data_IF_298520245210
#
_entry.id   IF_298520245210
#
_cell.length_a   1.000
_cell.length_b   1.000
_cell.length_c   1.000
_cell.angle_alpha   90.00
_cell.angle_beta   90.00
_cell.angle_gamma   90.00
#
_symmetry.space_group_name_H-M   'P 1'
#
loop_
_entity.id
_entity.type
_entity.pdbx_description
1 polymer ?
#
# COMPACT_ATOMS: atom_id res chain seq x y z
N UNK A 1 23.28 0.07 36.69
CA UNK A 1 22.29 -0.93 35.65
C UNK A 1 22.80 -0.65 34.15
N UNK A 2 23.26 -1.92 33.98
CA UNK A 2 23.67 -2.54 32.99
C UNK A 2 22.70 -2.45 31.64
N UNK A 3 23.04 -2.21 30.51
CA UNK A 3 22.90 -3.57 29.42
C UNK A 3 23.82 -3.30 28.34
N UNK A 4 25.09 -3.71 28.41
CA UNK A 4 26.23 -4.00 27.09
C UNK A 4 25.26 -4.62 25.79
N UNK A 5 25.65 -4.35 24.68
CA UNK A 5 25.82 -5.57 23.65
C UNK A 5 25.91 -4.79 22.27
N UNK A 6 26.68 -5.44 21.26
CA UNK A 6 27.54 -5.51 20.87
C UNK A 6 28.30 -5.59 19.58
N UNK A 7 29.82 -5.36 19.46
CA UNK A 7 30.48 -4.76 18.60
C UNK A 7 31.92 -5.24 18.85
N UNK A 8 32.24 -6.28 19.10
CA UNK A 8 33.36 -7.15 18.67
C UNK A 8 33.93 -7.47 17.23
N UNK A 9 34.53 -7.20 16.28
CA UNK A 9 35.21 -7.62 15.57
C UNK A 9 36.85 -7.34 15.79
N UNK A 10 37.18 -8.61 16.37
CA UNK A 10 37.88 -8.96 16.69
C UNK A 10 38.93 -9.66 15.73
N UNK A 11 38.82 -9.55 14.38
CA UNK A 11 39.71 -10.39 13.35
C UNK A 11 41.00 -9.93 13.37
N UNK A 12 42.02 -10.72 13.83
CA UNK A 12 43.69 -9.90 13.72
C UNK A 12 43.65 -11.16 12.64
N UNK A 13 43.81 -10.29 11.57
CA UNK A 13 44.34 -10.42 10.13
C UNK A 13 45.96 -10.65 10.44
N UNK A 14 46.91 -11.05 10.72
CA UNK A 14 48.01 -11.28 10.79
C UNK A 14 48.60 -9.63 9.51
N UNK A 15 48.88 -8.89 9.63
CA UNK A 15 49.35 -7.99 8.45
C UNK A 15 50.65 -8.13 8.24
N UNK A 16 51.22 -8.12 6.78
CA UNK A 16 52.72 -8.54 6.49
C UNK A 16 53.33 -7.42 7.20
N UNK A 17 54.60 -7.76 7.67
CA UNK A 17 55.43 -6.47 8.67
C UNK A 17 55.42 -5.13 7.70
N UNK A 18 54.86 -4.81 6.98
CA UNK A 18 55.31 -3.68 5.88
C UNK A 18 54.18 -3.13 4.89
N UNK A 19 53.02 -3.52 5.35
CA UNK A 19 51.74 -2.91 4.32
C UNK A 19 51.00 -2.14 5.33
N UNK A 20 50.69 -0.99 4.34
CA UNK A 20 50.04 0.52 4.79
C UNK A 20 48.20 0.39 3.87
N UNK A 21 47.54 0.91 4.68
CA UNK A 21 46.16 1.09 4.20
C UNK A 21 46.07 2.22 3.79
N UNK A 22 46.24 2.96 2.62
CA UNK A 22 45.22 3.84 2.03
C UNK A 22 43.60 4.30 1.82
N UNK A 23 43.22 5.45 2.21
CA UNK A 23 41.82 5.75 2.19
C UNK A 23 41.63 6.72 1.33
N UNK A 24 40.80 6.47 0.42
CA UNK A 24 40.30 7.72 -0.50
C UNK A 24 39.24 8.68 0.43
N UNK A 25 38.99 9.46 0.28
CA UNK A 25 38.33 11.03 0.81
C UNK A 25 36.90 10.24 0.53
N UNK A 26 35.86 10.55 1.87
CA UNK A 26 34.61 9.94 1.77
C UNK A 26 34.13 10.43 0.56
N UNK A 27 33.22 9.84 0.13
CA UNK A 27 32.06 10.42 -0.67
C UNK A 27 30.82 11.21 -0.22
N UNK A 28 30.04 12.08 -0.82
CA UNK A 28 29.20 12.11 -0.29
C UNK A 28 27.97 11.59 0.15
N UNK A 29 27.42 12.20 1.29
CA UNK A 29 26.16 11.41 2.27
C UNK A 29 25.17 11.21 1.39
N UNK A 30 24.64 9.68 1.04
CA UNK A 30 23.50 9.16 0.28
C UNK A 30 21.85 8.78 1.16
N UNK A 31 21.13 9.12 1.10
CA UNK A 31 20.38 9.08 1.56
C UNK A 31 20.16 7.34 1.94
N UNK A 32 19.66 6.42 3.26
CA UNK A 32 19.70 5.21 3.23
C UNK A 32 18.90 4.49 2.22
N UNK A 33 19.56 3.27 1.75
CA UNK A 33 18.69 2.59 0.83
C UNK A 33 17.59 2.22 1.07
N UNK A 34 16.29 2.05 0.77
CA UNK A 34 15.20 1.68 1.12
C UNK A 34 14.36 2.13 1.87
N UNK A 35 15.03 4.00 2.35
CA UNK A 35 14.13 5.10 3.15
C UNK A 35 13.40 5.48 2.07
N UNK A 36 11.91 5.43 1.99
CA UNK A 36 10.61 6.28 1.29
C UNK A 36 10.60 7.39 2.18
N UNK A 37 11.00 8.11 3.62
CA UNK A 37 10.98 8.81 4.44
C UNK A 37 12.55 9.61 3.77
N UNK A 38 11.95 10.74 3.40
CA UNK A 38 13.97 11.82 3.81
C UNK A 38 13.92 11.90 4.78
N UNK A 39 14.53 10.95 5.16
CA UNK A 39 15.17 11.21 6.44
C UNK A 39 16.64 11.93 6.63
N UNK A 40 16.84 12.99 7.83
CA UNK A 40 18.35 13.32 7.39
C UNK A 40 19.55 12.77 7.78
N UNK A 41 19.17 11.43 7.78
CA UNK A 41 20.51 10.74 7.60
C UNK A 41 20.97 10.24 6.79
N UNK A 42 21.88 10.28 6.35
CA UNK A 42 22.10 9.35 4.75
C UNK A 42 23.62 8.17 6.01
N UNK A 43 24.32 7.53 4.34
CA UNK A 43 25.66 6.67 4.41
C UNK A 43 26.78 7.38 3.37
N UNK A 44 27.78 7.49 4.08
CA UNK A 44 28.69 8.01 3.12
C UNK A 44 29.86 6.72 3.26
N UNK A 45 29.89 6.68 1.79
CA UNK A 45 31.16 5.35 1.61
C UNK A 45 32.43 5.93 1.61
N UNK A 46 33.88 4.85 1.92
CA UNK A 46 34.98 5.46 1.27
C UNK A 46 35.63 4.02 1.21
N UNK A 47 36.62 3.85 -0.25
CA UNK A 47 36.91 2.73 -0.82
C UNK A 47 38.37 2.71 0.29
N UNK A 48 39.22 1.85 0.63
CA UNK A 48 40.44 1.86 1.08
C UNK A 48 41.44 0.45 0.40
N UNK A 49 42.55 1.01 0.07
CA UNK A 49 43.61 -0.18 -0.42
C UNK A 49 44.74 -0.27 -0.15
N UNK A 50 45.30 -1.59 0.85
CA UNK A 50 46.50 -2.00 0.84
C UNK A 50 47.31 -2.04 0.57
N UNK A 51 48.67 -1.59 0.40
CA UNK A 51 49.43 -1.47 -0.88
C UNK A 51 50.66 -1.83 -0.16
N UNK A 52 51.86 -2.74 -0.74
CA UNK A 52 52.74 -3.06 -0.58
C UNK A 52 53.63 -1.76 -0.31
N UNK A 53 55.39 -1.88 0.02
CA UNK A 53 56.25 -1.06 0.21
C UNK A 53 56.25 -0.57 -1.49
N UNK A 54 56.54 -1.41 -2.83
CA UNK A 54 56.58 -0.95 -3.64
C UNK A 54 55.24 -0.05 -4.22
N UNK A 55 54.33 0.37 -3.42
CA UNK A 55 53.32 0.33 -3.90
C UNK A 55 51.85 -0.05 -4.79
N UNK A 56 52.14 -1.26 -5.12
CA UNK A 56 51.09 -2.51 -5.44
C UNK A 56 50.19 -2.47 -4.51
N UNK A 57 49.24 -2.56 -5.07
CA UNK A 57 47.91 -2.79 -4.68
C UNK A 57 47.32 -4.60 -4.05
N UNK A 58 47.22 -4.99 -2.72
CA UNK A 58 47.48 -5.93 -2.27
C UNK A 58 46.00 -6.81 -1.99
N UNK A 59 45.20 -5.51 -1.58
CA UNK A 59 43.70 -5.22 -1.53
C UNK A 59 42.86 -4.50 -0.72
N UNK A 60 41.54 -4.20 -1.38
CA UNK A 60 40.84 -3.40 -1.24
C UNK A 60 39.42 -3.37 0.05
N UNK A 61 39.18 -2.18 0.68
CA UNK A 61 38.26 -2.13 1.45
C UNK A 61 37.42 -1.22 1.26
N UNK A 62 36.00 -1.48 1.42
CA UNK A 62 34.83 -0.18 1.89
C UNK A 62 34.97 -0.12 3.70
N UNK A 63 34.33 0.78 3.73
CA UNK A 63 34.31 1.44 5.09
C UNK A 63 33.21 2.35 4.42
N UNK A 64 31.95 1.91 5.74
CA UNK A 64 30.84 2.84 5.89
C UNK A 64 30.44 3.63 7.03
N UNK A 65 30.22 5.05 7.14
CA UNK A 65 29.35 5.64 8.08
C UNK A 65 28.58 6.09 8.10
N UNK A 66 27.77 6.51 9.10
CA UNK A 66 26.35 7.65 8.98
C UNK A 66 27.06 8.89 8.81
N UNK A 67 26.23 9.61 8.15
CA UNK A 67 25.84 11.10 7.77
C UNK A 67 24.83 11.93 8.41
N UNK A 68 24.81 13.26 8.08
CA UNK A 68 23.81 14.04 7.84
C UNK A 68 23.78 14.77 6.82
N UNK A 69 22.34 14.70 5.96
CA UNK A 69 22.32 14.88 5.51
C UNK A 69 21.70 16.13 4.59
N UNK A 70 21.49 17.21 6.03
CA UNK A 70 21.14 18.75 6.29
C UNK A 70 21.15 18.65 7.77
N UNK A 71 22.16 19.89 8.20
CA UNK A 71 22.32 20.29 9.61
C UNK A 71 21.19 20.96 10.34
N UNK A 72 20.61 21.47 9.12
CA UNK A 72 18.87 22.54 9.63
C UNK A 72 18.11 21.54 10.43
N UNK A 73 17.37 22.24 11.46
CA UNK A 73 16.03 21.57 12.10
C UNK A 73 15.25 21.80 11.48
N UNK A 74 14.31 20.84 10.90
CA UNK A 74 13.20 20.33 9.84
C UNK A 74 11.98 19.77 11.01
N UNK A 75 11.01 20.89 11.40
CA UNK A 75 9.88 20.45 11.74
C UNK A 75 9.04 19.03 10.91
N UNK A 76 8.08 18.06 11.22
CA UNK A 76 7.82 17.38 10.64
C UNK A 76 6.16 18.04 10.30
N UNK A 77 6.20 17.39 8.99
CA UNK A 77 4.94 17.69 8.37
C UNK A 77 4.03 16.56 8.26
N UNK A 78 3.08 16.36 8.37
CA UNK A 78 1.71 15.20 7.76
C UNK A 78 1.69 15.18 6.41
N UNK A 79 1.84 13.74 5.81
CA UNK A 79 1.13 13.52 4.43
C UNK A 79 -0.11 13.94 4.51
N UNK A 80 -0.74 13.84 2.91
CA UNK A 80 -1.75 13.97 2.70
C UNK A 80 -2.96 12.81 3.85
N UNK A 81 -3.86 13.50 3.59
CA UNK A 81 -4.71 12.02 4.23
C UNK A 81 -5.14 11.03 3.22
N UNK A 82 -4.52 10.02 3.68
CA UNK A 82 -5.46 8.39 3.31
C UNK A 82 -6.77 8.71 2.90
N UNK A 83 -7.05 7.70 2.45
CA UNK A 83 -8.60 7.09 1.83
C UNK A 83 -9.13 6.74 2.88
N UNK A 84 -10.35 7.17 3.19
CA UNK A 84 -11.63 6.43 4.21
C UNK A 84 -11.58 5.09 4.02
N UNK A 85 -11.62 4.23 4.98
CA UNK A 85 -11.50 2.57 5.11
C UNK A 85 -13.11 2.45 5.12
N UNK A 86 -13.29 1.75 4.28
CA UNK A 86 -14.35 0.77 3.91
C UNK A 86 -15.36 0.91 5.47
N UNK A 87 -16.61 1.88 4.81
CA UNK A 87 -17.35 1.55 5.87
C UNK A 87 -18.10 0.42 5.68
N UNK A 88 -18.30 -0.24 7.17
CA UNK A 88 -18.94 -1.76 7.78
C UNK A 88 -20.66 -1.23 7.44
N UNK A 89 -21.25 -2.73 6.84
CA UNK A 89 -22.44 -2.64 6.50
C UNK A 89 -23.07 -2.19 7.26
N UNK A 90 -22.92 -1.68 8.59
CA UNK A 90 -23.74 -1.49 9.77
C UNK A 90 -23.61 -0.15 10.50
N UNK A 91 -24.83 0.40 10.30
CA UNK A 91 -25.73 1.32 10.82
C UNK A 91 -25.19 1.87 11.56
N UNK A 92 -24.54 3.47 11.86
CA UNK A 92 -24.27 4.36 13.10
C UNK A 92 -22.88 3.67 13.68
N UNK A 93 -21.86 2.95 12.90
CA UNK A 93 -20.96 2.83 13.52
C UNK A 93 -19.75 4.21 12.34
N UNK A 94 -18.52 3.64 12.40
CA UNK A 94 -18.01 4.76 12.48
C UNK A 94 -16.82 4.58 11.16
N UNK A 95 -16.02 4.66 9.89
CA UNK A 95 -15.18 4.97 9.31
C UNK A 95 -14.02 6.17 10.01
N UNK A 96 -12.77 5.43 9.40
CA UNK A 96 -10.98 6.76 9.63
C UNK A 96 -10.23 6.50 8.30
N UNK A 97 -9.83 7.81 8.67
CA UNK A 97 -8.84 7.85 7.73
C UNK A 97 -7.70 8.30 8.82
N UNK A 98 -5.95 8.36 8.06
CA UNK A 98 -5.12 8.29 8.77
C UNK A 98 -4.01 9.44 7.77
N UNK A 99 -3.27 10.42 8.43
CA UNK A 99 -2.19 10.55 8.23
C UNK A 99 -1.09 10.09 9.04
N UNK A 100 0.57 10.62 7.83
CA UNK A 100 1.73 10.14 9.17
C UNK A 100 2.26 11.14 8.86
N UNK A 101 3.37 11.38 9.95
CA UNK A 101 4.28 12.39 10.16
C UNK A 101 5.37 12.51 9.60
N UNK A 102 5.43 11.77 8.24
CA UNK A 102 6.60 11.63 6.78
C UNK A 102 7.03 12.87 6.01
N UNK A 103 6.45 14.05 5.92
CA UNK A 103 6.15 14.76 5.08
C UNK A 103 6.22 16.44 5.02
N UNK A 104 7.39 16.66 5.32
CA UNK A 104 8.96 15.73 5.70
C UNK A 104 9.21 15.24 7.30
N UNK A 105 9.81 14.45 7.49
CA UNK A 105 10.20 13.47 8.93
C UNK A 105 10.91 14.49 10.00
N UNK A 106 10.32 14.88 11.16
CA UNK A 106 11.52 15.40 11.91
C UNK A 106 12.58 15.42 11.73
N UNK A 107 13.68 15.95 11.95
CA UNK A 107 15.21 16.29 11.85
C UNK A 107 15.29 17.44 13.11
N UNK A 108 16.85 16.66 13.34
CA UNK A 108 17.68 17.92 13.67
C UNK A 108 17.20 18.79 15.20
N UNK A 109 16.01 17.85 15.94
CA UNK A 109 15.19 18.59 17.05
C UNK A 109 14.31 19.42 16.54
N UNK A 110 13.38 19.34 15.52
CA UNK A 110 12.94 19.98 14.97
C UNK A 110 11.09 19.35 15.68
N UNK A 111 10.11 20.20 15.45
CA UNK A 111 8.50 19.76 16.12
C UNK A 111 8.58 18.27 15.78
N UNK A 112 7.82 17.41 16.35
CA UNK A 112 6.72 16.57 16.06
C UNK A 112 5.03 17.02 15.19
N UNK A 113 4.45 16.18 14.88
CA UNK A 113 3.27 16.60 14.22
C UNK A 113 2.30 16.88 15.47
N UNK A 114 2.42 17.10 16.65
CA UNK A 114 1.29 16.73 17.81
C UNK A 114 0.94 18.05 17.84
N UNK A 115 1.26 19.07 17.33
CA UNK A 115 0.24 20.44 17.69
C UNK A 115 -0.10 20.74 16.44
N UNK A 116 -0.06 20.18 14.77
CA UNK A 116 -0.75 19.92 13.91
C UNK A 116 -1.80 19.50 13.58
N UNK A 117 -2.46 19.13 14.67
CA UNK A 117 -3.96 18.66 15.39
C UNK A 117 -3.82 16.93 14.80
N UNK A 118 -4.82 16.08 14.90
CA UNK A 118 -5.03 14.84 15.02
C UNK A 118 -4.55 13.87 14.05
N UNK A 119 -3.41 13.09 13.89
CA UNK A 119 -3.29 12.23 12.83
C UNK A 119 -4.38 10.63 12.09
N UNK A 120 -5.68 11.07 12.98
CA UNK A 120 -6.76 10.37 12.93
C UNK A 120 -7.67 11.37 12.31
N UNK A 121 -9.30 10.98 11.47
CA UNK A 121 -10.18 11.38 11.59
C UNK A 121 -11.12 10.32 11.50
N UNK A 122 -12.29 10.66 11.94
CA UNK A 122 -13.45 9.57 11.71
C UNK A 122 -15.10 10.51 12.03
N UNK A 123 -15.47 9.18 10.79
CA UNK A 123 -17.23 10.43 10.47
C UNK A 123 -18.09 9.07 10.34
N UNK A 124 -19.33 9.28 11.02
CA UNK A 124 -20.38 8.07 11.00
C UNK A 124 -20.35 7.32 9.17
N UNK A 125 -20.62 6.06 9.18
CA UNK A 125 -21.15 6.09 8.17
C UNK A 125 -22.58 6.57 7.50
N UNK A 126 -22.99 7.06 6.50
CA UNK A 126 -23.80 7.66 6.00
C UNK A 126 -24.91 6.87 4.99
N UNK A 127 -25.32 7.22 4.83
CA UNK A 127 -26.66 6.40 3.44
C UNK A 127 -25.50 5.75 2.72
N UNK A 128 -25.80 4.86 1.65
CA UNK A 128 -24.87 3.88 0.58
C UNK A 128 -26.03 3.32 -0.24
N UNK A 129 -26.61 3.95 -1.60
CA UNK A 129 -27.22 3.30 -2.45
C UNK A 129 -26.50 1.83 -2.68
N UNK A 130 -27.42 1.05 -2.85
CA UNK A 130 -27.35 -0.73 -3.45
C UNK A 130 -26.80 -0.75 -4.94
N UNK A 131 -26.12 -1.89 -5.23
CA UNK A 131 -25.48 -1.93 -6.28
C UNK A 131 -26.20 -3.49 -6.96
N UNK A 132 -26.20 -3.40 -8.11
CA UNK A 132 -26.82 -4.86 -8.93
C UNK A 132 -26.04 -6.11 -8.53
N UNK A 133 -26.54 -6.86 -8.69
CA UNK A 133 -25.37 -8.15 -8.67
C UNK A 133 -25.42 -8.05 -10.25
N UNK A 134 -24.77 -9.00 -10.79
CA UNK A 134 -24.40 -9.82 -12.17
C UNK A 134 -26.33 -10.53 -12.13
N UNK A 135 -26.58 -10.20 -13.39
CA UNK A 135 -27.82 -11.11 -13.55
C UNK A 135 -27.78 -12.31 -13.62
N UNK A 136 -28.52 -13.13 -13.19
CA UNK A 136 -28.61 -14.73 -13.03
C UNK A 136 -28.84 -14.97 -14.61
N UNK A 137 -28.50 -16.23 -14.67
CA UNK A 137 -28.94 -17.23 -15.77
C UNK A 137 -30.14 -16.98 -16.43
N UNK A 138 -30.61 -17.08 -17.23
CA UNK A 138 -31.70 -17.32 -17.90
C UNK A 138 -32.81 -18.39 -17.50
N UNK A 139 -33.71 -18.79 -17.34
CA UNK A 139 -34.64 -19.13 -17.58
C UNK A 139 -34.70 -20.30 -18.64
N UNK A 140 -35.43 -21.67 -17.99
CA UNK A 140 -35.69 -22.29 -19.36
C UNK A 140 -36.47 -21.63 -20.44
N UNK A 141 -36.87 -21.70 -21.76
CA UNK A 141 -37.60 -21.27 -22.70
C UNK A 141 -39.19 -21.76 -22.28
N UNK A 142 -39.96 -20.54 -21.79
CA UNK A 142 -41.49 -20.76 -21.65
C UNK A 142 -42.10 -20.90 -22.56
N UNK A 143 -42.46 -22.05 -23.56
CA UNK A 143 -43.52 -21.78 -24.66
C UNK A 143 -45.00 -21.95 -24.45
N UNK A 144 -45.84 -20.89 -25.55
CA UNK A 144 -47.45 -20.72 -24.98
C UNK A 144 -47.80 -22.31 -25.32
N UNK A 145 -49.22 -22.42 -24.54
CA UNK A 145 -49.81 -23.71 -24.79
C UNK A 145 -50.24 -23.46 -26.22
N UNK A 146 -50.61 -24.44 -26.58
CA UNK A 146 -51.11 -25.15 -28.02
C UNK A 146 -50.04 -24.54 -29.09
N UNK A 147 -49.00 -24.28 -29.12
CA UNK A 147 -48.00 -24.61 -30.20
C UNK A 147 -47.23 -25.86 -30.87
N UNK A 148 -47.53 -26.64 -31.61
CA UNK A 148 -46.90 -27.49 -31.89
C UNK A 148 -45.38 -27.30 -32.72
N UNK A 149 -44.73 -28.22 -32.76
CA UNK A 149 -43.33 -27.79 -32.76
C UNK A 149 -42.61 -27.01 -32.37
N UNK A 150 -41.41 -26.48 -33.30
CA UNK A 150 -40.79 -25.42 -33.03
C UNK A 150 -41.42 -24.06 -32.76
N UNK A 151 -41.26 -23.19 -32.27
CA UNK A 151 -41.84 -21.98 -31.37
C UNK A 151 -41.32 -20.60 -31.01
N UNK A 152 -42.00 -19.55 -31.06
CA UNK A 152 -41.39 -18.58 -29.78
C UNK A 152 -41.65 -18.25 -28.87
N UNK A 153 -41.00 -18.48 -27.32
CA UNK A 153 -41.00 -18.56 -26.16
C UNK A 153 -40.88 -17.47 -25.81
N UNK A 154 -40.87 -16.93 -23.93
CA UNK A 154 -40.11 -16.39 -23.77
C UNK A 154 -39.44 -17.01 -22.72
N UNK A 155 -38.26 -16.24 -21.95
CA UNK A 155 -37.01 -16.58 -21.17
C UNK A 155 -36.71 -15.53 -20.35
N UNK A 156 -36.58 -15.58 -18.78
CA UNK A 156 -36.52 -14.23 -18.21
C UNK A 156 -35.69 -14.85 -17.15
N UNK A 157 -35.17 -13.34 -16.80
CA UNK A 157 -33.77 -13.41 -15.94
C UNK A 157 -33.80 -12.34 -14.62
N UNK A 158 -32.89 -12.49 -13.48
CA UNK A 158 -33.49 -11.84 -12.56
C UNK A 158 -32.50 -11.13 -11.92
N UNK A 159 -31.81 -10.55 -11.11
CA UNK A 159 -30.58 -9.45 -10.42
C UNK A 159 -31.05 -8.99 -9.19
N UNK A 160 -30.55 -8.73 -8.40
CA UNK A 160 -30.83 -8.59 -6.93
C UNK A 160 -29.95 -7.15 -6.42
N UNK A 161 -30.45 -6.48 -5.91
CA UNK A 161 -29.79 -4.99 -5.26
C UNK A 161 -28.80 -5.47 -3.99
N UNK A 162 -28.29 -6.06 -4.03
CA UNK A 162 -27.31 -6.39 -3.22
C UNK A 162 -25.91 -6.92 -2.95
N UNK A 163 -24.93 -6.57 -4.05
CA UNK A 163 -23.63 -6.12 -4.57
C UNK A 163 -23.29 -5.38 -4.46
N UNK A 164 -23.06 -4.23 -3.42
CA UNK A 164 -23.90 -4.07 -2.23
C UNK A 164 -25.01 -4.33 -1.78
N UNK A 165 -25.48 -4.61 -0.95
CA UNK A 165 -27.06 -4.26 -0.43
C UNK A 165 -27.09 -2.58 -0.01
N UNK A 166 -28.07 -1.43 -0.29
CA UNK A 166 -28.42 -0.72 0.37
C UNK A 166 -28.44 -0.32 1.57
N UNK A 167 -26.95 0.31 2.48
CA UNK A 167 -26.96 0.62 3.85
C UNK A 167 -27.93 1.90 4.39
N UNK A 168 -28.23 2.06 5.81
CA UNK A 168 -28.06 2.86 6.39
C UNK A 168 -29.51 4.03 5.79
N UNK A 169 -30.49 3.41 4.91
CA UNK A 169 -31.70 4.55 4.32
C UNK A 169 -31.41 4.87 3.05
N UNK A 170 -30.06 4.51 2.17
CA UNK A 170 -29.34 4.88 0.84
C UNK A 170 -30.41 4.05 -0.12
N UNK A 171 -29.98 4.82 -1.17
CA UNK A 171 -31.63 4.59 -2.66
C UNK A 171 -31.54 2.70 -2.59
N UNK A 172 -32.43 2.25 -3.06
CA UNK A 172 -32.79 1.15 -3.85
C UNK A 172 -31.84 1.53 -5.41
N UNK A 173 -31.25 0.18 -6.04
CA UNK A 173 -31.09 0.62 -7.14
C UNK A 173 -31.73 0.57 -8.02
N UNK A 174 -31.45 1.45 -9.24
CA UNK A 174 -32.56 2.48 -10.58
C UNK A 174 -32.19 0.96 -11.23
N UNK A 175 -33.65 0.59 -11.92
CA UNK A 175 -34.21 -0.01 -12.90
C UNK A 175 -34.31 -1.51 -12.23
N UNK A 176 -35.02 -2.11 -13.59
CA UNK A 176 -35.81 -3.07 -13.30
C UNK A 176 -34.83 -4.08 -12.55
N UNK A 177 -35.07 -5.28 -11.85
CA UNK A 177 -34.92 -6.28 -11.54
C UNK A 177 -34.78 -7.80 -12.64
N UNK A 178 -35.98 -7.69 -13.04
CA UNK A 178 -36.87 -8.55 -13.82
C UNK A 178 -36.05 -7.92 -15.63
N UNK A 179 -35.80 -9.40 -16.64
CA UNK A 179 -35.76 -9.28 -17.66
C UNK A 179 -36.33 -10.23 -18.78
N UNK A 180 -37.02 -10.19 -19.50
CA UNK A 180 -38.23 -10.64 -20.64
C UNK A 180 -36.88 -10.53 -21.79
N UNK A 181 -36.78 -11.84 -22.39
CA UNK A 181 -36.47 -11.78 -24.08
C UNK A 181 -37.19 -13.00 -24.37
N UNK A 182 -37.49 -12.86 -25.96
CA UNK A 182 -37.86 -13.98 -26.42
C UNK A 182 -36.75 -14.91 -26.89
N UNK A 183 -37.44 -16.56 -26.56
CA UNK A 183 -36.44 -17.76 -26.84
C UNK A 183 -37.37 -18.55 -28.11
N UNK A 184 -36.36 -19.33 -28.88
CA UNK A 184 -36.70 -20.42 -29.55
C UNK A 184 -36.41 -21.70 -28.73
N UNK A 185 -37.91 -22.21 -28.80
CA UNK A 185 -37.47 -23.40 -28.16
C UNK A 185 -38.42 -24.66 -29.17
N UNK A 186 -38.72 -25.82 -28.65
CA UNK A 186 -39.36 -27.27 -29.08
C UNK A 186 -40.77 -26.88 -27.80
N UNK A 187 -42.07 -27.08 -28.15
CA UNK A 187 -43.17 -27.28 -27.03
C UNK A 187 -42.93 -29.01 -26.85
N UNK A 188 -43.20 -29.18 -25.64
CA UNK A 188 -42.92 -30.62 -25.52
C UNK A 188 -44.27 -30.96 -25.40
N UNK A 189 -45.77 -29.91 -25.50
CA UNK A 189 -47.00 -30.81 -25.43
C UNK A 189 -47.15 -31.66 -26.53
N UNK A 190 -47.15 -33.32 -26.22
CA UNK A 190 -48.04 -34.21 -27.26
C UNK A 190 -49.49 -34.48 -26.76
#
# INVERSE_FOLDING_TARGET
MQSQNNGRCDIGQAFSKESTIVWDAWGNCKPEPGSLDQTCLGTQSRNGKEVDKKGEEIRSFTETRNCLLTTDVVDGGYTIWGEWDDCSYKCYETTSRYRTCHDPTPCNGGNDCSDLGRDTLTKDCGPAAGQWTEWGSWSNCHMPLGVSGYGTGIHERYRDCTDPSPICGGDYCIGNNEMNENCRGKSMLS
#
